data_IF_888705007378
#
_entry.id   IF_888705007378
#
_cell.length_a   1.000
_cell.length_b   1.000
_cell.length_c   1.000
_cell.angle_alpha   90.00
_cell.angle_beta   90.00
_cell.angle_gamma   90.00
#
_symmetry.space_group_name_H-M   'P 1'
#
loop_
_entity.id
_entity.type
_entity.pdbx_description
1 polymer ?
#
# COMPACT_ATOMS: atom_id res chain seq x y z
N UNK A 1 18.77 10.69 14.49
CA UNK A 1 17.38 10.80 14.70
C UNK A 1 17.01 11.36 16.22
N UNK A 2 16.49 12.45 16.35
CA UNK A 2 16.25 13.13 17.35
C UNK A 2 15.17 11.94 18.00
N UNK A 3 15.03 11.16 18.80
CA UNK A 3 13.91 10.89 19.53
C UNK A 3 13.16 11.77 20.22
N UNK A 4 12.71 13.08 19.79
CA UNK A 4 12.64 14.18 20.85
C UNK A 4 11.25 13.78 21.36
N UNK A 5 11.42 14.20 22.94
CA UNK A 5 10.01 14.40 23.50
C UNK A 5 10.04 15.94 23.26
N UNK A 6 9.17 15.99 21.82
CA UNK A 6 8.31 17.18 21.44
C UNK A 6 7.44 17.61 22.55
N UNK A 7 7.33 18.03 23.56
CA UNK A 7 6.23 18.35 24.08
C UNK A 7 4.57 18.84 23.63
N UNK A 8 4.62 19.25 22.81
CA UNK A 8 3.48 19.71 22.07
C UNK A 8 2.94 18.61 21.37
N UNK A 9 3.94 17.18 20.77
CA UNK A 9 3.34 16.50 20.17
C UNK A 9 2.65 15.66 21.09
N UNK A 10 3.17 15.27 22.27
CA UNK A 10 2.72 14.58 23.71
C UNK A 10 1.55 15.05 23.88
N UNK A 11 1.09 16.66 23.91
CA UNK A 11 -0.24 17.33 24.57
C UNK A 11 -1.09 16.70 23.52
N UNK A 12 -0.67 17.47 22.36
CA UNK A 12 -1.59 16.86 20.84
C UNK A 12 -2.06 15.79 21.22
N UNK A 13 -0.89 14.19 21.35
CA UNK A 13 -1.53 13.13 21.75
C UNK A 13 -2.30 12.71 22.40
N UNK A 14 -1.97 13.39 23.72
CA UNK A 14 -2.48 13.79 25.03
C UNK A 14 -4.62 13.58 24.59
N UNK A 15 -4.05 14.79 23.69
CA UNK A 15 -5.91 14.96 23.76
C UNK A 15 -6.89 14.50 23.06
N UNK A 16 -6.43 14.08 21.74
CA UNK A 16 -6.67 13.46 20.66
C UNK A 16 -6.90 11.30 21.04
N UNK A 17 -5.81 11.14 22.54
CA UNK A 17 -6.03 9.44 22.34
C UNK A 17 -6.77 9.77 24.19
N UNK A 18 -8.00 9.08 24.10
CA UNK A 18 -8.51 8.48 25.42
C UNK A 18 -8.13 7.57 26.25
N UNK A 19 -7.30 6.61 25.65
CA UNK A 19 -6.80 5.76 26.55
C UNK A 19 -5.31 5.85 26.43
N UNK A 20 -4.72 6.58 27.80
CA UNK A 20 -3.67 6.91 27.34
C UNK A 20 -1.97 5.92 27.17
N UNK A 21 -2.61 4.47 27.12
CA UNK A 21 -1.99 3.16 27.41
C UNK A 21 -1.48 3.12 25.60
N UNK A 22 -2.41 4.25 24.43
CA UNK A 22 -2.26 4.02 23.84
C UNK A 22 -0.67 4.99 22.93
N UNK A 23 -0.86 6.05 23.35
CA UNK A 23 0.40 7.14 23.27
C UNK A 23 1.53 6.41 23.47
N UNK A 24 1.89 5.25 24.36
CA UNK A 24 3.20 4.69 24.24
C UNK A 24 3.23 3.65 22.72
N UNK A 25 2.05 3.07 22.52
CA UNK A 25 2.31 2.58 21.10
C UNK A 25 2.72 3.40 20.23
N UNK A 26 1.69 4.37 19.96
CA UNK A 26 2.32 5.87 19.33
C UNK A 26 3.40 5.98 18.85
N UNK A 27 4.32 6.48 19.93
CA UNK A 27 5.96 7.16 19.46
C UNK A 27 6.69 5.46 19.43
N UNK A 28 6.22 4.46 20.27
CA UNK A 28 7.67 3.60 20.14
C UNK A 28 6.97 2.40 19.37
N UNK A 29 6.67 2.26 18.73
CA UNK A 29 5.89 0.83 18.23
C UNK A 29 6.10 1.71 16.43
N UNK A 30 4.41 2.74 16.39
CA UNK A 30 4.56 2.65 14.75
C UNK A 30 5.63 3.93 14.48
N UNK A 31 6.06 3.83 15.03
CA UNK A 31 7.31 5.19 14.37
C UNK A 31 8.27 4.44 13.38
N UNK A 32 8.56 3.35 14.02
CA UNK A 32 9.87 2.07 14.00
C UNK A 32 9.27 1.46 12.41
N UNK A 33 7.89 0.83 12.83
CA UNK A 33 6.84 0.61 11.83
C UNK A 33 6.83 1.33 10.38
N UNK A 34 6.71 2.35 10.69
CA UNK A 34 6.69 3.40 8.96
C UNK A 34 7.89 4.03 8.79
N UNK A 35 9.08 3.91 9.29
CA UNK A 35 10.09 4.09 8.91
C UNK A 35 10.10 4.21 7.60
N UNK A 36 10.31 5.11 6.30
CA UNK A 36 10.08 5.31 5.44
C UNK A 36 8.85 4.94 3.96
N UNK A 37 7.75 4.92 4.89
CA UNK A 37 6.80 4.84 4.20
C UNK A 37 5.95 6.03 3.98
N UNK A 38 5.50 6.43 2.72
CA UNK A 38 4.55 7.49 3.03
C UNK A 38 2.90 7.31 2.80
N UNK A 39 2.41 5.62 3.11
CA UNK A 39 1.92 5.44 3.07
C UNK A 39 1.38 4.81 4.35
N UNK A 40 0.49 5.35 5.39
CA UNK A 40 0.15 4.70 6.84
C UNK A 40 -1.13 3.54 7.09
N UNK A 41 -2.11 3.74 6.20
CA UNK A 41 -3.44 3.25 6.43
C UNK A 41 -3.65 2.99 5.30
N UNK A 42 -4.45 1.68 4.91
CA UNK A 42 -5.11 1.31 3.56
C UNK A 42 -6.70 1.29 4.67
N UNK A 43 -7.50 1.87 3.05
CA UNK A 43 -9.27 1.89 3.17
C UNK A 43 -9.56 0.77 2.35
N UNK A 44 -10.36 0.29 2.45
CA UNK A 44 -11.32 -0.57 1.80
C UNK A 44 -12.71 -0.39 1.84
N UNK A 45 -13.21 -0.98 0.71
CA UNK A 45 -15.18 -0.22 1.03
C UNK A 45 -15.52 -1.68 1.52
N UNK A 46 -16.56 -1.88 2.54
CA UNK A 46 -16.88 -3.16 3.12
C UNK A 46 -18.49 -3.41 2.36
N UNK A 47 -18.78 -4.88 1.67
CA UNK A 47 -19.55 -5.14 1.67
C UNK A 47 -20.83 -4.82 1.82
N UNK A 48 -22.25 -4.69 1.13
CA UNK A 48 -23.36 -4.13 1.44
C UNK A 48 -23.84 -5.10 2.25
N UNK A 49 -24.32 -4.94 3.82
CA UNK A 49 -25.17 -5.85 4.53
C UNK A 49 -26.71 -6.11 4.13
N UNK A 50 -26.67 -7.69 3.85
CA UNK A 50 -28.03 -8.05 3.47
C UNK A 50 -28.51 -8.93 4.55
N UNK A 51 -30.01 -9.17 5.00
CA UNK A 51 -30.80 -8.50 4.82
C UNK A 51 -30.79 -6.93 5.59
N UNK A 52 -31.15 -5.91 5.41
CA UNK A 52 -31.76 -4.69 6.14
C UNK A 52 -31.29 -3.16 5.73
N UNK A 53 -31.53 -2.16 6.27
CA UNK A 53 -30.61 -0.79 6.08
C UNK A 53 -29.35 -0.47 5.63
N UNK A 54 -29.10 -0.24 4.31
CA UNK A 54 -27.49 -0.24 4.02
C UNK A 54 -26.98 1.41 4.05
N UNK A 55 -26.08 1.03 5.24
CA UNK A 55 -25.41 2.39 5.41
C UNK A 55 -24.20 2.12 4.53
N UNK A 56 -23.37 2.99 4.15
CA UNK A 56 -21.72 2.90 3.15
C UNK A 56 -20.89 2.95 4.35
N UNK A 57 -20.24 1.64 4.44
CA UNK A 57 -19.08 1.34 5.65
C UNK A 57 -18.02 1.07 4.67
N UNK A 58 -16.82 1.40 4.97
CA UNK A 58 -15.66 0.93 4.94
C UNK A 58 -14.62 0.46 6.26
N UNK A 59 -13.91 -0.22 5.63
CA UNK A 59 -12.34 -0.70 6.76
C UNK A 59 -11.28 -0.01 7.09
N UNK A 60 -10.49 0.90 7.62
CA UNK A 60 -9.93 1.06 7.83
C UNK A 60 -8.83 0.26 8.66
N UNK A 61 -7.41 0.47 8.24
CA UNK A 61 -6.50 -0.42 8.69
C UNK A 61 -5.50 0.58 8.84
N UNK A 62 -4.08 0.30 10.11
CA UNK A 62 -2.84 0.45 9.86
C UNK A 62 -2.01 -0.54 9.13
N UNK A 63 -1.09 -0.14 8.23
CA UNK A 63 -0.31 -1.00 7.62
C UNK A 63 0.70 -1.95 8.30
N UNK A 64 1.22 -2.86 7.98
CA UNK A 64 1.73 -4.17 8.85
C UNK A 64 1.47 -4.23 10.37
N UNK A 65 -0.02 -4.33 10.35
CA UNK A 65 -0.95 -4.47 11.34
C UNK A 65 -0.59 -6.32 12.06
N UNK A 66 -0.66 -6.83 12.65
CA UNK A 66 -0.55 -8.83 12.47
C UNK A 66 -1.58 -9.13 12.63
N UNK A 67 -2.75 -8.84 12.13
CA UNK A 67 -3.96 -9.20 11.83
C UNK A 67 -4.06 -9.83 10.28
N UNK A 68 -4.86 -10.85 9.72
CA UNK A 68 -5.06 -11.46 8.57
C UNK A 68 -5.25 -10.11 7.70
N UNK A 69 -4.38 -10.27 6.54
CA UNK A 69 -4.96 -9.11 5.77
C UNK A 69 -6.44 -9.30 4.94
N UNK A 70 -7.02 -8.14 4.53
CA UNK A 70 -8.38 -7.94 4.42
C UNK A 70 -8.84 -8.73 2.87
N UNK A 71 -7.32 -8.47 2.42
CA UNK A 71 -7.43 -8.70 1.02
C UNK A 71 -6.71 -9.76 0.44
N UNK A 72 -7.40 -10.91 0.01
CA UNK A 72 -7.02 -12.03 -0.69
C UNK A 72 -6.08 -11.72 -1.71
N UNK A 73 -4.93 -11.46 -2.16
CA UNK A 73 -4.49 -11.28 -3.78
C UNK A 73 -4.81 -12.75 -4.42
N UNK A 74 -5.55 -12.55 -5.60
CA UNK A 74 -5.79 -14.23 -6.15
C UNK A 74 -4.12 -14.36 -6.65
N UNK A 75 -4.05 -15.74 -6.14
CA UNK A 75 -2.76 -15.97 -6.81
C UNK A 75 -2.55 -16.54 -8.18
N UNK A 76 -3.60 -15.70 -9.25
CA UNK A 76 -3.27 -15.64 -10.66
C UNK A 76 -2.32 -14.93 -11.41
N UNK A 77 -0.91 -15.46 -10.69
CA UNK A 77 0.05 -14.86 -11.19
C UNK A 77 0.61 -15.15 -12.35
N UNK A 78 0.76 -14.50 -12.94
CA UNK A 78 1.43 -14.71 -14.49
C UNK A 78 0.96 -15.66 -15.62
N UNK A 79 0.21 -16.96 -15.38
CA UNK A 79 0.10 -17.63 -16.23
C UNK A 79 -1.43 -17.54 -16.63
N UNK A 80 -2.35 -16.77 -16.31
CA UNK A 80 -3.43 -16.54 -17.26
C UNK A 80 -2.92 -15.85 -18.80
N UNK A 81 -3.32 -16.71 -19.73
CA UNK A 81 -3.63 -16.67 -20.98
C UNK A 81 -3.48 -15.23 -21.08
N UNK A 82 -3.97 -13.97 -21.05
CA UNK A 82 -4.01 -12.89 -21.18
C UNK A 82 -2.92 -12.23 -20.62
N UNK A 83 -1.94 -12.65 -19.46
CA UNK A 83 -0.97 -12.25 -19.37
C UNK A 83 0.57 -12.40 -19.95
N UNK A 84 0.20 -13.62 -20.22
CA UNK A 84 0.93 -14.29 -21.14
C UNK A 84 1.49 -13.91 -22.51
N UNK A 85 -0.09 -13.82 -23.39
CA UNK A 85 0.08 -13.21 -24.49
C UNK A 85 0.71 -11.35 -24.32
N UNK A 86 -0.27 -10.80 -23.88
CA UNK A 86 0.61 -9.23 -23.03
C UNK A 86 2.13 -9.62 -22.82
N UNK A 87 2.65 -10.21 -22.20
CA UNK A 87 3.86 -10.32 -22.01
C UNK A 87 4.66 -10.58 -23.01
N UNK A 88 4.19 -11.06 -24.16
CA UNK A 88 5.29 -12.01 -25.41
C UNK A 88 4.99 -10.85 -26.33
N UNK A 89 3.78 -10.40 -26.41
CA UNK A 89 3.44 -8.52 -27.19
C UNK A 89 4.44 -7.74 -27.07
N UNK A 90 4.80 -7.58 -25.98
CA UNK A 90 5.61 -6.78 -24.90
C UNK A 90 6.92 -6.85 -25.06
N UNK A 91 7.47 -8.11 -25.52
CA UNK A 91 8.75 -8.33 -25.46
C UNK A 91 8.97 -7.82 -26.95
N UNK A 92 8.35 -8.71 -28.04
CA UNK A 92 8.51 -8.67 -29.42
C UNK A 92 8.61 -6.73 -29.54
N UNK A 93 7.90 -6.20 -28.86
CA UNK A 93 7.46 -4.90 -29.45
C UNK A 93 9.06 -4.16 -29.02
N UNK A 94 9.04 -4.49 -27.70
CA UNK A 94 10.99 -4.01 -27.32
C UNK A 94 11.80 -4.31 -28.01
N UNK A 95 11.83 -5.60 -28.97
CA UNK A 95 13.05 -5.74 -29.66
C UNK A 95 13.19 -4.98 -30.56
N UNK A 96 11.48 -4.97 -31.35
CA UNK A 96 11.74 -4.09 -32.56
C UNK A 96 12.25 -2.67 -32.50
N UNK A 97 11.54 -2.15 -31.43
CA UNK A 97 12.41 -0.41 -30.76
C UNK A 97 13.58 -0.85 -30.72
N UNK A 98 14.51 -1.81 -30.41
CA UNK A 98 15.48 -1.49 -30.12
C UNK A 98 16.42 -1.78 -31.64
N UNK A 99 16.17 -2.87 -32.46
CA UNK A 99 16.50 -3.05 -33.60
C UNK A 99 16.75 -2.09 -34.63
N UNK A 100 15.40 -0.95 -34.52
CA UNK A 100 15.20 0.45 -35.33
C UNK A 100 16.12 1.23 -34.40
N UNK A 101 16.49 1.10 -33.11
CA UNK A 101 17.33 2.26 -32.44
C UNK A 101 18.79 1.90 -32.83
N UNK A 102 19.35 0.61 -33.14
CA UNK A 102 20.60 0.27 -33.78
C UNK A 102 20.65 0.78 -34.93
N UNK A 103 19.67 0.38 -35.81
CA UNK A 103 20.14 0.65 -37.58
C UNK A 103 20.23 2.04 -37.65
N UNK A 104 19.40 3.20 -36.49
CA UNK A 104 19.62 4.63 -36.33
C UNK A 104 21.03 5.00 -36.01
N UNK A 105 21.40 4.28 -35.23
CA UNK A 105 22.92 4.89 -35.13
C UNK A 105 24.07 4.15 -35.55
N UNK A 106 23.75 2.56 -36.53
CA UNK A 106 25.12 2.29 -37.70
C UNK A 106 24.33 3.43 -39.31
N UNK A 107 23.47 3.98 -39.56
CA UNK A 107 23.00 4.73 -40.16
C UNK A 107 23.34 6.04 -39.96
N UNK A 108 23.73 6.97 -38.99
CA UNK A 108 24.27 8.16 -38.81
C UNK A 108 26.08 8.59 -38.71
#
# INVERSE_FOLDING_TARGET
MQNGCNKNMMELADYWILEKQLIHKLFNVLPSRYYGSTIYTNLYHSPRQFPGIHYKRAVLELKGNPFPSIVTHSTDGGLLIQNVLLNQAKKEYSSRQYEKTAENITNA
#
